data_IF_255989766569
#
_entry.id   IF_255989766569
#
_cell.length_a   1.000
_cell.length_b   1.000
_cell.length_c   1.000
_cell.angle_alpha   90.00
_cell.angle_beta   90.00
_cell.angle_gamma   90.00
#
_symmetry.space_group_name_H-M   'P 1'
#
loop_
_entity.id
_entity.type
_entity.pdbx_description
1 polymer ?
#
# COMPACT_ATOMS: atom_id res chain seq x y z
N UNK A 1 -4.34 8.06 12.37
CA UNK A 1 -3.94 7.90 10.79
C UNK A 1 -2.38 8.73 10.42
N UNK A 2 -1.16 8.56 10.04
CA UNK A 2 -0.70 9.06 9.97
C UNK A 2 -0.37 9.96 8.46
N UNK A 3 -0.06 10.92 8.06
CA UNK A 3 0.18 11.77 7.13
C UNK A 3 1.95 11.70 6.63
N UNK A 4 2.47 11.37 5.33
CA UNK A 4 3.29 12.07 4.82
C UNK A 4 3.53 12.93 3.83
N UNK A 5 4.24 14.10 3.81
CA UNK A 5 5.21 14.69 2.53
C UNK A 5 6.39 14.10 1.75
N UNK A 6 5.60 14.17 0.59
CA UNK A 6 6.85 13.41 -0.36
C UNK A 6 7.80 14.37 -0.37
N UNK A 7 9.16 14.26 -1.09
CA UNK A 7 9.95 15.22 -1.55
C UNK A 7 9.69 16.35 -2.51
N UNK A 8 8.49 15.73 -3.51
CA UNK A 8 7.88 16.70 -4.49
C UNK A 8 6.61 17.47 -3.88
N UNK A 9 6.55 17.49 -2.52
CA UNK A 9 5.35 18.23 -2.11
C UNK A 9 4.23 17.49 -1.68
N UNK A 10 3.78 16.76 -2.24
CA UNK A 10 2.19 16.14 -2.34
C UNK A 10 2.38 15.45 -0.80
N UNK A 11 1.52 15.73 -0.31
CA UNK A 11 0.81 15.24 1.28
C UNK A 11 -0.08 13.80 0.88
N UNK A 12 0.71 12.46 1.07
CA UNK A 12 0.26 11.49 1.48
C UNK A 12 -0.22 10.91 2.40
N UNK A 13 -1.49 10.21 2.26
CA UNK A 13 -2.19 10.07 3.53
C UNK A 13 -1.51 8.18 3.93
N UNK A 14 -1.20 7.80 5.08
CA UNK A 14 -1.07 6.70 5.37
C UNK A 14 -1.40 5.70 6.33
N UNK A 15 -2.05 4.51 5.60
CA UNK A 15 -3.33 3.47 5.94
C UNK A 15 -2.41 2.44 6.24
N UNK A 16 -2.75 1.45 7.86
CA UNK A 16 -2.31 0.11 7.65
C UNK A 16 -3.50 -0.56 7.44
N UNK A 17 -3.04 -1.80 6.52
CA UNK A 17 -4.24 -2.73 6.29
C UNK A 17 -3.51 -4.05 6.39
N UNK A 18 -4.81 -5.19 6.25
CA UNK A 18 -4.11 -6.56 6.16
C UNK A 18 -3.19 -6.80 7.24
N UNK A 19 -3.21 -6.58 8.23
CA UNK A 19 -2.17 -7.17 9.66
C UNK A 19 -2.19 -8.42 9.79
N UNK A 20 -1.37 -9.28 9.36
CA UNK A 20 -1.05 -10.72 9.47
C UNK A 20 -0.31 -10.79 10.82
N UNK A 21 0.11 -12.03 10.97
CA UNK A 21 0.98 -12.61 12.33
C UNK A 21 2.51 -11.27 12.14
N UNK A 22 3.16 -11.18 10.80
CA UNK A 22 4.34 -10.85 10.87
C UNK A 22 4.86 -9.74 9.75
N UNK A 23 3.48 -9.12 9.07
CA UNK A 23 3.52 -8.51 8.10
C UNK A 23 2.17 -8.02 8.17
N UNK A 24 2.22 -6.49 7.30
CA UNK A 24 1.56 -5.72 7.31
C UNK A 24 1.18 -4.74 5.77
N UNK A 25 0.11 -4.28 5.41
CA UNK A 25 0.55 -3.79 4.10
C UNK A 25 0.48 -2.06 4.77
N UNK A 26 1.07 -1.65 4.07
CA UNK A 26 1.38 -0.26 4.60
C UNK A 26 0.67 0.57 2.66
N UNK A 27 -0.16 1.30 2.74
CA UNK A 27 -0.55 1.96 1.68
C UNK A 27 -0.83 3.57 1.82
N UNK A 28 -0.10 4.25 1.01
CA UNK A 28 0.06 5.68 0.77
C UNK A 28 -1.54 5.83 -0.24
N UNK A 29 -2.26 6.89 0.03
CA UNK A 29 -3.15 7.27 -0.66
C UNK A 29 -2.79 8.29 -0.99
N UNK A 30 -2.64 9.23 -2.26
CA UNK A 30 -2.86 10.51 -3.02
C UNK A 30 -3.73 11.55 -2.78
N UNK A 31 -3.19 12.32 -2.63
CA UNK A 31 -4.82 13.50 -2.15
C UNK A 31 -5.07 13.90 -2.97
N UNK A 32 -5.37 14.07 -3.92
CA UNK A 32 -5.52 14.27 -5.65
C UNK A 32 -7.19 12.65 -5.87
N UNK A 33 -7.41 12.50 -4.64
CA UNK A 33 -8.01 10.88 -4.35
C UNK A 33 -9.20 10.34 -5.63
N UNK A 34 -9.40 11.23 -6.61
CA UNK A 34 -10.35 10.84 -7.61
C UNK A 34 -10.13 9.34 -8.12
N UNK A 35 -8.98 8.94 -8.23
CA UNK A 35 -8.24 7.42 -8.84
C UNK A 35 -7.42 7.00 -7.79
N UNK A 36 -7.15 5.85 -7.65
CA UNK A 36 -6.51 4.71 -6.83
C UNK A 36 -5.42 4.17 -7.46
N UNK A 37 -5.07 5.13 -8.35
CA UNK A 37 -4.51 4.82 -9.92
C UNK A 37 -2.40 5.54 -8.99
N UNK A 38 -3.25 6.20 -8.41
CA UNK A 38 -1.75 7.17 -8.02
C UNK A 38 -1.60 6.45 -6.29
N UNK A 39 -2.15 5.88 -6.39
CA UNK A 39 -2.11 5.04 -4.72
C UNK A 39 -0.89 4.14 -4.96
N UNK A 40 0.18 4.32 -3.73
CA UNK A 40 1.00 3.06 -3.48
C UNK A 40 0.92 2.25 -2.39
N UNK A 41 1.18 1.15 -2.58
CA UNK A 41 1.13 0.05 -1.00
C UNK A 41 2.84 -0.33 -1.20
N UNK A 42 2.87 -0.48 0.02
CA UNK A 42 4.78 -1.71 0.35
C UNK A 42 4.05 -2.41 1.23
N UNK A 43 4.37 -3.86 1.46
CA UNK A 43 4.78 -4.86 2.29
C UNK A 43 5.42 -4.16 3.69
N UNK A 44 5.18 -3.97 5.03
CA UNK A 44 6.12 -4.08 6.40
C UNK A 44 6.55 -5.48 6.42
N UNK A 45 7.20 -5.94 6.65
CA UNK A 45 7.64 -7.24 7.77
C UNK A 45 8.43 -6.57 8.47
N UNK A 46 8.09 -7.18 10.13
CA UNK A 46 8.58 -6.97 11.30
C UNK A 46 9.79 -7.90 10.92
N UNK A 47 11.12 -7.14 11.46
CA UNK A 47 12.63 -8.58 11.64
C UNK A 47 12.91 -8.56 12.85
N UNK A 48 11.69 -8.09 14.35
CA UNK A 48 12.62 -7.69 15.26
C UNK A 48 12.19 -9.24 15.85
N UNK A 49 12.66 -9.33 16.99
CA UNK A 49 12.64 -10.94 17.74
C UNK A 49 11.20 -11.28 18.14
N UNK A 50 10.19 -10.21 18.08
CA UNK A 50 9.06 -10.33 17.90
C UNK A 50 7.94 -11.20 16.86
N UNK A 51 9.19 -11.00 15.94
CA UNK A 51 8.83 -12.05 15.00
C UNK A 51 8.79 -13.08 14.96
N UNK A 52 9.27 -13.95 15.99
CA UNK A 52 8.91 -15.24 16.80
C UNK A 52 7.57 -15.73 16.74
N UNK A 53 6.89 -14.81 17.15
CA UNK A 53 5.44 -15.08 18.08
C UNK A 53 4.34 -15.09 17.06
N UNK A 54 4.39 -15.87 16.37
CA UNK A 54 3.08 -16.35 15.69
C UNK A 54 1.57 -15.94 16.35
N UNK A 55 0.90 -15.49 17.28
CA UNK A 55 0.36 -15.63 18.20
C UNK A 55 0.12 -14.01 18.26
N UNK A 56 0.94 -13.32 18.11
CA UNK A 56 0.77 -11.76 18.60
C UNK A 56 0.22 -11.54 16.90
N UNK A 57 -0.75 -10.93 16.95
CA UNK A 57 -1.15 -10.46 15.54
C UNK A 57 -0.82 -9.13 16.15
N UNK A 58 -0.37 -8.16 14.71
CA UNK A 58 0.44 -7.02 14.57
C UNK A 58 -0.84 -6.17 14.82
N UNK A 59 -0.76 -5.30 16.00
CA UNK A 59 -1.72 -4.20 16.00
C UNK A 59 -1.73 -3.47 14.64
N UNK A 60 -2.55 -2.88 13.91
CA UNK A 60 -2.80 -1.91 12.87
C UNK A 60 -1.57 -0.79 13.10
N UNK A 61 -2.68 -0.24 14.63
CA UNK A 61 -1.64 0.33 15.64
C UNK A 61 -0.49 0.41 15.80
N UNK A 62 -0.08 -0.50 16.19
CA UNK A 62 0.85 -0.14 16.94
C UNK A 62 1.88 -0.37 15.42
N UNK A 63 1.74 -0.91 14.25
CA UNK A 63 2.43 -0.47 13.16
C UNK A 63 2.84 1.02 13.18
N UNK A 64 1.72 1.36 12.83
CA UNK A 64 1.67 2.55 12.37
C UNK A 64 2.34 3.48 13.51
N UNK A 65 2.52 3.22 14.75
CA UNK A 65 3.18 4.13 15.94
C UNK A 65 4.65 3.90 15.77
N UNK A 66 4.79 2.82 15.64
CA UNK A 66 6.72 2.31 15.17
C UNK A 66 7.25 3.18 13.88
N UNK A 67 6.18 3.16 13.19
CA UNK A 67 6.38 3.73 11.00
C UNK A 67 6.86 5.39 11.57
N UNK A 68 8.04 5.78 12.07
CA UNK A 68 8.73 7.27 11.80
C UNK A 68 9.05 8.10 9.90
N UNK A 69 9.22 9.23 10.36
CA UNK A 69 9.13 9.93 9.10
C UNK A 69 10.29 8.64 8.41
N UNK A 70 11.50 8.81 9.05
CA UNK A 70 12.78 7.94 8.02
C UNK A 70 11.75 6.28 7.68
N UNK A 71 11.13 5.71 8.28
CA UNK A 71 10.73 4.30 7.84
C UNK A 71 9.26 4.48 7.09
N UNK A 72 8.74 5.56 6.88
CA UNK A 72 8.11 6.01 6.16
C UNK A 72 8.15 6.44 4.76
N UNK A 73 9.40 7.14 4.59
CA UNK A 73 10.19 7.59 3.64
C UNK A 73 10.77 6.38 2.92
N UNK A 74 11.61 5.55 3.58
CA UNK A 74 12.19 4.46 3.10
C UNK A 74 10.80 3.46 2.49
N UNK A 75 9.79 3.23 2.97
CA UNK A 75 8.80 2.41 2.37
C UNK A 75 8.35 3.57 0.97
N UNK A 76 8.34 4.81 1.54
CA UNK A 76 7.41 5.20 0.25
C UNK A 76 8.31 4.97 -0.77
N UNK A 77 9.94 5.34 -0.68
CA UNK A 77 10.23 4.66 -1.64
C UNK A 77 10.69 3.19 -2.07
N UNK A 78 10.56 2.23 -1.97
CA UNK A 78 10.47 0.98 -1.91
C UNK A 78 8.63 1.14 -2.20
N UNK A 79 8.11 1.47 -2.08
CA UNK A 79 6.30 1.35 -2.72
C UNK A 79 6.11 0.75 -4.26
N UNK A 80 5.21 0.37 -4.36
CA UNK A 80 4.56 -0.14 -5.94
C UNK A 80 3.52 0.75 -6.01
N UNK A 81 3.00 0.87 -7.10
CA UNK A 81 1.92 1.45 -7.63
C UNK A 81 0.52 0.21 -7.04
N UNK A 82 -0.35 1.30 -7.02
CA UNK A 82 -1.54 -0.23 -6.92
C UNK A 82 -2.22 -0.34 -8.15
N UNK A 83 -1.48 -0.99 -9.21
CA UNK A 83 -1.92 -1.05 -10.17
C UNK A 83 -3.48 -2.01 -10.04
N UNK A 84 -4.74 -1.47 -10.26
CA UNK A 84 -6.27 -1.71 -10.68
C UNK A 84 -5.83 -2.76 -11.89
N UNK A 85 -6.73 -3.42 -12.56
CA UNK A 85 -6.78 -4.06 -13.70
C UNK A 85 -7.80 -3.37 -14.34
N UNK A 86 -7.65 -2.35 -14.92
CA UNK A 86 -8.49 -1.49 -15.47
C UNK A 86 -9.79 -2.30 -15.91
N UNK A 87 -10.99 -1.84 -15.74
CA UNK A 87 -12.15 -2.40 -15.52
C UNK A 87 -12.79 -1.97 -17.19
N UNK A 88 -11.95 -1.54 -17.91
CA UNK A 88 -11.84 -1.48 -19.34
C UNK A 88 -11.22 -1.93 -20.17
N UNK A 89 -10.65 -3.39 -19.77
CA UNK A 89 -10.91 -4.06 -20.71
C UNK A 89 -11.97 -4.83 -21.04
N UNK A 90 -11.86 -4.11 -22.59
CA UNK A 90 -13.02 -4.06 -23.56
C UNK A 90 -12.69 -5.48 -24.24
N UNK A 91 -13.92 -6.65 -23.26
CA UNK A 91 -13.88 -7.69 -24.10
C UNK A 91 -14.30 -7.60 -25.45
N UNK A 92 -13.99 -6.94 -26.70
CA UNK A 92 -14.21 -6.65 -27.79
C UNK A 92 -14.66 -8.03 -28.29
N UNK A 93 -15.82 -8.44 -28.78
CA UNK A 93 -16.98 -10.15 -28.91
C UNK A 93 -16.04 -10.26 -30.43
N UNK A 94 -14.99 -10.99 -30.66
CA UNK A 94 -14.54 -11.35 -31.85
C UNK A 94 -15.68 -11.40 -33.17
N UNK A 95 -15.84 -10.63 -33.83
CA UNK A 95 -16.73 -10.69 -34.52
C UNK A 95 -15.63 -11.70 -35.58
N UNK A 96 -16.65 -12.90 -35.64
CA UNK A 96 -16.63 -13.62 -36.40
C UNK A 96 -16.80 -13.36 -37.83
N UNK A 97 -16.03 -12.79 -38.63
CA UNK A 97 -15.96 -12.80 -40.09
C UNK A 97 -15.22 -13.82 -40.95
N UNK A 98 -15.97 -14.75 -41.63
CA UNK A 98 -15.76 -15.95 -42.31
C UNK A 98 -16.94 -16.77 -42.17
N UNK A 99 -17.81 -16.90 -43.33
CA UNK A 99 -17.63 -17.12 -44.64
C UNK A 99 -18.96 -18.81 -44.34
#
# INVERSE_FOLDING_TARGET
MKTYTSPDGTTWSVVVQSPGSSNAIVLFRHPNGGSSRLDRYNWYISNGPESRSVTSRLSPDKVLEHLNATEIAALFRRSMPVSRPDPLGVNEPATTRGD
#
